data_IF_206252800575
#
_entry.id   IF_206252800575
#
_cell.length_a   1.000
_cell.length_b   1.000
_cell.length_c   1.000
_cell.angle_alpha   90.00
_cell.angle_beta   90.00
_cell.angle_gamma   90.00
#
_symmetry.space_group_name_H-M   'P 1'
#
loop_
_entity.id
_entity.type
_entity.pdbx_description
1 polymer ?
#
# COMPACT_ATOMS: atom_id res chain seq x y z
N UNK A 1 23.40 -25.73 56.17
CA UNK A 1 23.68 -25.23 54.75
C UNK A 1 22.39 -25.18 53.84
N UNK A 2 21.13 -24.50 54.72
CA UNK A 2 20.03 -24.03 53.64
C UNK A 2 19.20 -22.83 54.46
N UNK A 3 20.07 -21.87 54.69
CA UNK A 3 19.63 -20.38 55.23
C UNK A 3 20.24 -19.41 54.57
N UNK A 4 21.13 -19.44 54.02
CA UNK A 4 21.79 -18.38 53.27
C UNK A 4 21.48 -18.14 52.12
N UNK A 5 20.86 -18.60 51.57
CA UNK A 5 20.33 -18.69 50.20
C UNK A 5 18.76 -17.82 49.88
N UNK A 6 18.37 -17.56 51.00
CA UNK A 6 16.87 -16.66 51.03
C UNK A 6 16.87 -14.92 51.11
N UNK A 7 18.24 -14.28 51.51
CA UNK A 7 18.75 -13.07 51.47
C UNK A 7 19.34 -12.12 50.56
N UNK A 8 19.30 -12.85 49.14
CA UNK A 8 19.91 -12.28 47.96
C UNK A 8 19.13 -12.02 47.02
N UNK A 9 17.50 -12.31 46.79
CA UNK A 9 16.56 -12.21 45.97
C UNK A 9 15.69 -10.75 46.48
N UNK A 10 15.57 -10.27 47.72
CA UNK A 10 15.05 -9.05 47.78
C UNK A 10 15.58 -7.66 48.08
N UNK A 11 17.13 -7.48 47.27
CA UNK A 11 17.34 -5.80 46.80
C UNK A 11 17.33 -5.29 45.37
N UNK A 12 16.52 -5.98 44.74
CA UNK A 12 16.72 -5.83 42.98
C UNK A 12 15.79 -4.71 42.81
N UNK A 13 14.38 -4.61 43.82
CA UNK A 13 13.50 -4.53 43.08
C UNK A 13 12.94 -2.88 43.17
N UNK A 14 13.91 -1.65 43.41
CA UNK A 14 14.22 -0.73 44.13
C UNK A 14 14.24 0.26 43.20
N UNK A 15 14.69 0.14 42.16
CA UNK A 15 15.63 1.01 40.87
C UNK A 15 15.08 1.24 39.90
N UNK A 16 14.35 1.43 39.81
CA UNK A 16 13.72 2.15 38.23
C UNK A 16 12.37 2.85 38.24
N UNK A 17 11.83 4.00 38.58
CA UNK A 17 11.60 5.57 38.79
C UNK A 17 12.61 6.33 38.83
N UNK A 18 13.09 6.61 38.18
CA UNK A 18 13.81 8.21 37.69
C UNK A 18 14.42 8.25 35.92
N UNK A 19 13.42 8.80 35.65
CA UNK A 19 14.17 8.74 33.60
C UNK A 19 13.28 9.23 32.99
N UNK A 20 12.12 10.02 33.33
CA UNK A 20 12.00 11.46 32.48
C UNK A 20 12.77 12.41 32.24
N UNK A 21 13.67 12.36 31.45
CA UNK A 21 14.35 13.42 30.82
C UNK A 21 13.84 13.94 29.99
N UNK A 22 12.85 14.84 29.81
CA UNK A 22 12.63 16.26 28.31
C UNK A 22 13.97 16.63 28.14
N UNK A 23 14.09 15.46 26.49
CA UNK A 23 14.98 16.34 25.64
C UNK A 23 13.68 17.07 25.06
N UNK A 24 13.73 17.96 24.87
CA UNK A 24 13.29 19.10 23.57
C UNK A 24 14.46 18.69 22.56
N UNK A 25 13.75 18.05 21.42
CA UNK A 25 14.25 17.96 20.38
C UNK A 25 13.45 18.62 19.30
N UNK A 26 14.60 20.26 18.85
CA UNK A 26 14.12 20.71 17.95
C UNK A 26 13.36 20.24 16.22
N UNK A 27 12.72 20.18 15.95
CA UNK A 27 11.89 20.15 14.17
C UNK A 27 12.04 18.66 13.67
N UNK A 28 11.23 17.96 14.11
CA UNK A 28 10.12 17.29 12.89
C UNK A 28 9.25 17.63 12.88
N UNK A 29 9.46 18.28 11.34
CA UNK A 29 8.18 18.27 10.54
C UNK A 29 7.13 16.84 10.50
N UNK A 30 6.13 17.30 10.98
CA UNK A 30 4.63 16.01 11.14
C UNK A 30 5.02 15.52 9.68
N UNK A 31 5.74 14.11 9.27
CA UNK A 31 5.36 13.82 8.31
C UNK A 31 4.07 12.76 8.67
N UNK A 32 3.16 13.43 8.24
CA UNK A 32 1.68 12.82 8.42
C UNK A 32 2.10 11.51 8.11
N UNK A 33 1.82 10.53 9.37
CA UNK A 33 1.39 9.12 9.31
C UNK A 33 -0.50 8.81 8.61
N UNK A 34 -0.24 9.31 7.52
CA UNK A 34 -1.72 9.06 7.16
C UNK A 34 -1.20 7.95 6.21
N UNK A 35 -1.87 6.57 6.55
CA UNK A 35 -2.02 5.32 5.82
C UNK A 35 -2.04 5.38 4.57
N UNK A 36 -0.93 4.91 4.05
CA UNK A 36 -0.56 5.02 2.48
C UNK A 36 -1.39 4.13 1.16
N UNK A 37 -2.06 4.67 0.63
CA UNK A 37 -2.65 3.78 -0.21
C UNK A 37 -2.42 3.57 -1.54
N UNK A 38 -1.94 1.81 -1.58
CA UNK A 38 -1.65 1.44 -2.57
C UNK A 38 -2.42 0.99 -3.59
N UNK A 39 -2.09 1.62 -4.79
CA UNK A 39 -3.22 1.07 -5.94
C UNK A 39 -2.22 -0.29 -6.83
N UNK A 40 -2.67 -1.37 -7.63
CA UNK A 40 -2.00 -2.10 -8.46
C UNK A 40 -2.73 -2.00 -9.60
N UNK A 41 -1.98 -1.86 -10.91
CA UNK A 41 -2.20 -1.68 -12.15
C UNK A 41 -2.07 -2.73 -12.58
N UNK A 42 -2.66 -3.07 -13.47
CA UNK A 42 -2.27 -5.07 -14.19
C UNK A 42 -3.02 -4.31 -15.64
N UNK A 43 -1.96 -5.09 -16.41
CA UNK A 43 -2.62 -4.81 -18.24
C UNK A 43 -1.48 -6.02 -19.00
N UNK A 44 -1.95 -6.35 -19.82
CA UNK A 44 -1.68 -7.40 -20.79
C UNK A 44 -0.39 -7.05 -21.20
N UNK A 45 -0.36 -5.32 -21.91
CA UNK A 45 1.03 -4.66 -22.50
C UNK A 45 1.89 -5.06 -21.57
N UNK A 46 3.16 -5.22 -23.04
CA UNK A 46 4.76 -5.58 -22.22
C UNK A 46 5.67 -4.39 -21.93
N UNK A 47 6.27 -3.89 -21.04
CA UNK A 47 7.02 -2.98 -21.00
C UNK A 47 8.12 -2.27 -22.25
N UNK A 48 7.71 -0.96 -22.12
CA UNK A 48 7.88 -0.04 -23.50
C UNK A 48 6.62 -0.18 -24.59
N UNK A 49 5.59 -0.86 -24.24
CA UNK A 49 4.99 -0.54 -25.34
C UNK A 49 3.38 0.89 -25.11
N UNK A 50 2.86 1.57 -25.67
CA UNK A 50 2.38 2.72 -25.41
C UNK A 50 1.62 2.51 -24.11
N UNK A 51 0.99 1.59 -24.07
CA UNK A 51 -0.14 1.41 -22.91
C UNK A 51 0.81 1.58 -21.53
N UNK A 52 1.91 0.85 -21.70
CA UNK A 52 3.03 0.22 -20.61
C UNK A 52 3.22 2.27 -20.06
N UNK A 53 3.95 2.89 -20.95
CA UNK A 53 4.28 4.30 -21.24
C UNK A 53 3.64 5.27 -20.13
N UNK A 54 1.92 4.91 -20.75
CA UNK A 54 0.96 6.09 -20.47
C UNK A 54 0.75 5.75 -18.67
N UNK A 55 0.40 3.99 -18.55
CA UNK A 55 0.79 3.26 -16.86
C UNK A 55 1.57 4.63 -16.22
N UNK A 56 3.19 4.61 -17.03
CA UNK A 56 4.45 5.09 -15.83
C UNK A 56 4.13 6.29 -15.95
N UNK A 57 3.78 7.71 -16.65
CA UNK A 57 2.93 8.88 -16.91
C UNK A 57 1.92 8.80 -15.70
N UNK A 58 0.93 8.07 -15.74
CA UNK A 58 -0.42 8.28 -14.67
C UNK A 58 0.33 7.83 -13.73
N UNK A 59 1.17 6.72 -13.13
CA UNK A 59 1.89 6.44 -12.22
C UNK A 59 2.25 7.56 -11.07
N UNK A 60 3.24 8.23 -12.11
CA UNK A 60 4.54 9.70 -11.83
C UNK A 60 3.50 10.80 -11.62
N UNK A 61 2.26 11.03 -12.45
CA UNK A 61 1.41 12.08 -11.93
C UNK A 61 0.48 11.64 -10.29
N UNK A 62 0.05 10.75 -10.41
CA UNK A 62 -0.90 10.16 -9.16
C UNK A 62 0.21 10.18 -7.66
N UNK A 63 1.57 9.62 -7.96
CA UNK A 63 1.83 10.09 -6.70
C UNK A 63 2.76 11.15 -6.49
N UNK A 64 2.97 12.12 -7.56
CA UNK A 64 3.15 13.66 -7.31
C UNK A 64 1.94 14.40 -6.98
N UNK A 65 0.85 14.55 -7.21
CA UNK A 65 -0.19 15.29 -6.95
C UNK A 65 -0.92 15.06 -5.72
N UNK A 66 -0.56 13.15 -5.21
CA UNK A 66 -1.17 12.89 -3.94
C UNK A 66 -0.23 13.25 -2.74
N UNK A 67 0.92 13.82 -2.87
CA UNK A 67 1.76 14.34 -1.80
C UNK A 67 2.37 13.24 -1.56
N UNK A 68 2.66 11.92 -2.20
CA UNK A 68 3.06 10.71 -1.50
C UNK A 68 2.15 10.09 -0.78
N UNK A 69 0.84 10.62 -0.60
CA UNK A 69 -0.07 9.36 0.07
C UNK A 69 -0.54 8.01 -0.66
N UNK A 70 -0.78 8.27 -1.85
CA UNK A 70 -1.13 7.53 -2.35
C UNK A 70 0.22 6.80 -3.58
N UNK A 71 0.72 5.27 -3.22
CA UNK A 71 1.53 4.82 -4.47
C UNK A 71 0.64 3.52 -4.97
N UNK A 72 1.58 3.74 -6.36
CA UNK A 72 1.20 3.03 -7.63
C UNK A 72 2.48 1.79 -7.76
N UNK A 73 1.73 0.94 -8.29
CA UNK A 73 2.82 -0.09 -8.84
C UNK A 73 2.32 -0.71 -10.14
N UNK A 74 2.96 -1.02 -10.95
CA UNK A 74 2.75 -1.22 -12.21
C UNK A 74 2.82 -2.96 -12.23
N UNK A 75 2.16 -3.68 -13.20
CA UNK A 75 2.18 -5.08 -13.51
C UNK A 75 2.07 -5.43 -15.18
N UNK A 76 2.68 -5.08 -15.44
CA UNK A 76 2.67 -5.08 -17.26
C UNK A 76 2.70 -6.99 -17.47
N UNK A 77 2.46 -7.28 -18.66
CA UNK A 77 2.42 -8.82 -19.42
C UNK A 77 1.58 -9.50 -18.96
N UNK A 78 0.55 -9.18 -17.89
CA UNK A 78 -0.68 -10.08 -17.36
C UNK A 78 0.22 -10.78 -15.88
N UNK A 79 1.01 -9.83 -15.11
CA UNK A 79 1.57 -10.23 -14.48
C UNK A 79 0.51 -10.71 -12.89
N UNK A 80 -0.68 -9.47 -12.91
CA UNK A 80 -1.45 -9.81 -11.73
C UNK A 80 -2.57 -10.63 -12.34
N UNK A 81 -2.58 -11.49 -13.39
CA UNK A 81 -3.55 -12.66 -13.70
C UNK A 81 -4.23 -11.94 -15.37
N UNK A 82 -5.20 -12.45 -16.13
CA UNK A 82 -5.90 -12.25 -17.07
C UNK A 82 -6.92 -10.53 -16.64
N UNK A 83 -7.58 -10.11 -17.70
CA UNK A 83 -8.24 -9.04 -17.38
C UNK A 83 -9.59 -9.44 -16.64
N UNK A 84 -10.06 -10.40 -16.92
CA UNK A 84 -11.08 -10.70 -15.98
C UNK A 84 -10.27 -10.96 -14.71
N UNK A 85 -9.38 -11.64 -14.10
CA UNK A 85 -9.00 -11.98 -12.64
C UNK A 85 -8.87 -10.72 -12.25
N UNK A 86 -8.42 -9.59 -12.64
CA UNK A 86 -8.15 -8.50 -12.19
C UNK A 86 -9.75 -7.80 -11.69
N UNK A 87 -10.61 -7.39 -12.71
CA UNK A 87 -12.01 -7.15 -12.90
C UNK A 87 -12.84 -7.80 -11.30
N UNK A 88 -12.53 -9.03 -11.04
CA UNK A 88 -12.75 -10.19 -10.34
C UNK A 88 -12.14 -9.36 -8.83
N UNK A 89 -11.41 -9.02 -9.17
CA UNK A 89 -9.96 -8.37 -7.41
C UNK A 89 -10.83 -7.18 -7.50
N UNK A 90 -11.36 -6.31 -8.29
CA UNK A 90 -11.81 -5.07 -8.15
C UNK A 90 -13.02 -5.08 -7.80
N UNK A 91 -14.04 -6.04 -8.04
CA UNK A 91 -15.09 -5.86 -7.18
C UNK A 91 -15.41 -7.26 -6.03
N UNK A 92 -14.65 -7.76 -5.85
CA UNK A 92 -13.93 -8.20 -4.60
C UNK A 92 -13.36 -6.70 -3.43
N UNK A 93 -13.19 -5.71 -4.63
CA UNK A 93 -13.40 -4.50 -3.17
C UNK A 93 -11.51 -4.41 -2.82
N UNK A 94 -10.56 -5.12 -3.94
CA UNK A 94 -9.25 -5.09 -3.64
C UNK A 94 -9.03 -3.50 -4.74
N UNK A 95 -7.83 -2.94 -4.26
CA UNK A 95 -7.31 -2.14 -4.59
C UNK A 95 -6.54 -1.96 -6.41
N UNK A 96 -7.31 -2.34 -6.73
CA UNK A 96 -6.31 -2.91 -8.51
C UNK A 96 -7.63 -1.97 -9.33
N UNK A 97 -6.83 -1.69 -10.43
CA UNK A 97 -7.08 -0.85 -11.59
C UNK A 97 -6.61 -1.43 -13.00
N UNK A 98 -7.31 -1.71 -14.40
CA UNK A 98 -7.12 -3.15 -15.11
C UNK A 98 -7.87 -1.94 -16.42
N UNK A 99 -7.01 -1.71 -17.46
CA UNK A 99 -7.56 -1.27 -18.98
C UNK A 99 -8.47 -2.22 -19.29
N UNK A 100 -9.75 -1.65 -20.02
CA UNK A 100 -10.52 -2.46 -20.53
C UNK A 100 -11.47 -1.79 -21.60
N UNK A 101 -12.15 -1.94 -22.69
CA UNK A 101 -12.90 -1.73 -23.73
C UNK A 101 -13.99 -1.79 -22.75
N UNK A 102 -15.26 -1.12 -23.68
CA UNK A 102 -16.78 -1.27 -23.60
C UNK A 102 -17.14 -2.58 -23.43
N UNK A 103 -17.14 -3.05 -24.53
CA UNK A 103 -17.76 -4.71 -24.87
C UNK A 103 -17.46 -5.59 -23.53
N UNK A 104 -15.89 -5.32 -23.07
CA UNK A 104 -15.63 -5.86 -21.75
C UNK A 104 -16.55 -6.43 -20.53
N UNK A 105 -16.80 -4.46 -20.52
CA UNK A 105 -17.54 -4.53 -18.95
C UNK A 105 -19.12 -5.01 -19.51
N UNK A 106 -19.49 -4.71 -20.49
CA UNK A 106 -21.13 -5.26 -21.02
C UNK A 106 -21.16 -6.88 -20.80
N UNK A 107 -20.40 -7.78 -20.92
CA UNK A 107 -20.27 -9.35 -20.70
C UNK A 107 -20.11 -9.33 -19.45
N UNK A 108 -20.10 -8.33 -18.48
CA UNK A 108 -20.10 -8.42 -16.98
C UNK A 108 -21.33 -7.85 -16.37
N UNK A 109 -22.31 -7.30 -16.95
CA UNK A 109 -23.28 -6.49 -16.75
C UNK A 109 -23.91 -5.36 -16.76
N UNK A 110 -23.04 -4.54 -17.22
CA UNK A 110 -22.56 -2.76 -17.14
C UNK A 110 -22.98 -2.78 -18.41
N UNK A 111 -24.19 -2.65 -18.52
CA UNK A 111 -24.66 -2.70 -20.85
C UNK A 111 -24.65 -1.44 -21.11
N UNK A 112 -24.41 0.06 -20.13
CA UNK A 112 -23.92 1.22 -20.41
C UNK A 112 -22.58 1.22 -21.53
N UNK A 113 -21.87 0.49 -21.33
CA UNK A 113 -20.56 0.45 -21.58
C UNK A 113 -20.44 0.23 -22.81
N UNK A 114 -21.22 -0.88 -23.21
CA UNK A 114 -20.94 -1.48 -25.11
C UNK A 114 -21.38 -0.76 -25.83
N UNK A 115 -22.07 0.29 -25.76
CA UNK A 115 -22.64 1.51 -26.54
C UNK A 115 -21.48 2.61 -27.03
N UNK A 116 -20.26 2.66 -26.37
CA UNK A 116 -18.96 3.39 -26.99
C UNK A 116 -18.16 3.00 -27.25
#
# INVERSE_FOLDING_TARGET
>A
MKKVLALLVSCTLALSLAGCSSQTDSGQTAEGSGKKVRIMIGYENNPGEPIDLACHEWKRLVEEKSGGTMRVDLYPSSQLGSKDNIIDQAVNGDCVVTLANGPFFQDRGLHDFGAL
#
